data_IF_500817832537
#
_entry.id   IF_500817832537
#
_cell.length_a   1.000
_cell.length_b   1.000
_cell.length_c   1.000
_cell.angle_alpha   90.00
_cell.angle_beta   90.00
_cell.angle_gamma   90.00
#
_symmetry.space_group_name_H-M   'P 1'
#
loop_
_entity.id
_entity.type
_entity.pdbx_description
1 polymer ?
#
# COMPACT_ATOMS: atom_id res chain seq x y z
N UNK A 1 15.86 0.40 -41.01
CA UNK A 1 15.62 1.90 -40.51
C UNK A 1 17.48 2.37 -40.19
N UNK A 2 18.37 3.01 -41.17
CA UNK A 2 19.45 3.47 -41.16
C UNK A 2 20.45 2.77 -39.59
N UNK A 3 20.88 1.94 -40.46
CA UNK A 3 22.35 1.40 -39.99
C UNK A 3 23.49 2.64 -40.00
N UNK A 4 23.07 3.08 -40.71
CA UNK A 4 24.13 4.59 -40.84
C UNK A 4 24.57 5.56 -39.63
N UNK A 5 23.70 6.18 -39.38
CA UNK A 5 23.84 6.64 -37.87
C UNK A 5 24.57 6.39 -36.72
N UNK A 6 24.61 4.89 -36.48
CA UNK A 6 24.82 4.07 -35.05
C UNK A 6 26.00 4.19 -34.99
N UNK A 7 26.49 3.87 -36.29
CA UNK A 7 28.40 3.54 -35.84
C UNK A 7 29.30 5.14 -35.51
N UNK A 8 28.70 6.52 -36.03
CA UNK A 8 29.46 7.09 -35.62
C UNK A 8 29.34 7.64 -34.21
N UNK A 9 27.77 7.37 -33.25
CA UNK A 9 27.28 7.62 -32.40
C UNK A 9 28.09 7.01 -31.40
N UNK A 10 28.25 5.73 -32.00
CA UNK A 10 29.22 4.76 -31.31
C UNK A 10 30.25 5.03 -30.69
N UNK A 11 30.94 5.17 -31.77
CA UNK A 11 32.57 5.76 -31.84
C UNK A 11 32.36 6.53 -31.00
N UNK A 12 31.79 8.07 -31.11
CA UNK A 12 32.01 8.92 -30.17
C UNK A 12 31.52 8.67 -28.60
N UNK A 13 30.51 7.50 -28.63
CA UNK A 13 30.53 7.37 -27.17
C UNK A 13 31.24 6.79 -26.38
N UNK A 14 31.69 5.95 -27.33
CA UNK A 14 33.39 5.30 -27.13
C UNK A 14 34.34 6.10 -26.56
N UNK A 15 34.87 7.11 -27.33
CA UNK A 15 35.90 8.20 -27.19
C UNK A 15 35.39 8.86 -25.58
N UNK A 16 34.55 9.18 -25.48
CA UNK A 16 33.84 9.83 -24.36
C UNK A 16 33.94 9.05 -22.82
N UNK A 17 33.75 8.02 -23.57
CA UNK A 17 34.23 6.75 -22.00
C UNK A 17 35.58 6.33 -21.87
N UNK A 18 35.79 6.65 -23.00
CA UNK A 18 37.42 6.40 -22.68
C UNK A 18 37.98 7.73 -21.40
N UNK A 19 37.71 8.60 -21.96
CA UNK A 19 38.25 9.83 -21.00
C UNK A 19 37.35 9.59 -19.78
N UNK A 20 36.42 9.11 -19.45
CA UNK A 20 35.81 8.98 -18.01
C UNK A 20 36.54 8.01 -17.11
N UNK A 21 36.57 8.33 -15.84
CA UNK A 21 36.60 7.21 -14.90
C UNK A 21 35.60 6.64 -13.83
N UNK A 22 34.53 7.19 -14.32
CA UNK A 22 33.21 6.42 -14.18
C UNK A 22 32.21 5.97 -15.17
N UNK A 23 31.35 4.88 -15.06
CA UNK A 23 30.47 4.65 -15.96
C UNK A 23 29.91 5.49 -16.58
N UNK A 24 29.49 5.80 -17.99
CA UNK A 24 28.16 6.60 -18.11
C UNK A 24 26.96 5.61 -18.14
N UNK A 25 25.80 5.89 -17.71
CA UNK A 25 24.68 4.96 -17.29
C UNK A 25 23.49 5.83 -17.86
N UNK A 26 22.69 5.08 -18.48
CA UNK A 26 21.75 5.33 -19.05
C UNK A 26 20.53 4.66 -18.55
N UNK A 27 19.27 5.38 -18.23
CA UNK A 27 18.38 4.93 -17.12
C UNK A 27 17.11 4.80 -18.06
N UNK A 28 16.62 3.73 -18.30
CA UNK A 28 15.20 3.94 -19.62
C UNK A 28 14.13 3.55 -18.97
N UNK A 29 13.25 4.47 -18.25
CA UNK A 29 11.78 4.47 -17.62
C UNK A 29 10.53 3.97 -18.11
N UNK A 30 9.41 3.49 -17.60
CA UNK A 30 8.40 3.32 -18.54
C UNK A 30 8.99 2.05 -19.82
N UNK A 31 9.36 1.45 -19.74
CA UNK A 31 9.62 0.93 -21.56
C UNK A 31 8.21 -0.05 -21.23
N UNK A 32 7.87 -0.93 -20.43
CA UNK A 32 6.65 -1.44 -20.56
C UNK A 32 5.22 -0.53 -20.84
N UNK A 33 4.88 0.85 -20.97
CA UNK A 33 4.05 1.20 -21.21
C UNK A 33 4.16 1.74 -22.71
N UNK A 34 5.39 1.46 -23.62
CA UNK A 34 5.56 2.04 -24.66
C UNK A 34 4.39 0.41 -25.34
N UNK A 35 4.39 1.25 -26.87
CA UNK A 35 3.87 0.10 -27.85
C UNK A 35 4.86 -1.28 -28.28
N UNK A 36 3.96 -2.26 -27.95
CA UNK A 36 5.03 -3.04 -28.28
C UNK A 36 6.52 -3.14 -29.28
N UNK A 37 5.95 -2.54 -30.02
CA UNK A 37 6.96 -2.60 -30.96
C UNK A 37 8.27 -1.68 -30.70
N UNK A 38 7.97 -0.56 -30.25
CA UNK A 38 8.82 0.85 -29.97
C UNK A 38 9.61 0.18 -28.45
N UNK A 39 8.98 -0.87 -27.98
CA UNK A 39 10.02 -1.32 -26.66
C UNK A 39 11.07 -1.94 -27.20
N UNK A 40 10.50 -2.99 -27.94
CA UNK A 40 10.99 -3.58 -29.05
C UNK A 40 12.72 -3.55 -29.54
N UNK A 41 12.02 -2.33 -30.30
CA UNK A 41 13.00 -1.79 -31.06
C UNK A 41 13.97 -1.11 -30.55
N UNK A 42 13.60 -0.24 -29.45
CA UNK A 42 14.49 0.63 -28.61
C UNK A 42 15.44 -0.91 -28.13
N UNK A 43 15.20 -1.95 -27.12
CA UNK A 43 16.00 -2.94 -26.90
C UNK A 43 16.87 -3.11 -27.75
N UNK A 44 16.79 -3.30 -29.04
CA UNK A 44 17.07 -4.04 -30.10
C UNK A 44 18.21 -2.82 -30.55
N UNK A 45 17.93 -1.88 -30.38
CA UNK A 45 19.21 -0.67 -30.75
C UNK A 45 19.63 -0.55 -29.81
N UNK A 46 19.64 -0.64 -28.25
CA UNK A 46 20.37 -0.32 -27.22
C UNK A 46 21.62 -1.49 -27.38
N UNK A 47 21.12 -2.84 -27.71
CA UNK A 47 21.90 -4.24 -27.79
C UNK A 47 23.53 -3.69 -28.59
N UNK A 48 23.41 -2.75 -29.53
CA UNK A 48 25.04 -2.45 -30.38
C UNK A 48 25.53 -1.42 -29.69
N UNK A 49 25.13 -1.29 -28.24
CA UNK A 49 26.02 -0.44 -27.38
C UNK A 49 26.56 -0.88 -26.55
N UNK A 50 26.22 -2.08 -25.93
CA UNK A 50 26.88 -3.14 -24.93
C UNK A 50 28.20 -3.70 -24.89
N UNK A 51 29.11 -3.49 -26.04
CA UNK A 51 30.37 -3.69 -25.94
C UNK A 51 31.11 -2.82 -25.95
N UNK A 52 30.41 -1.57 -25.77
CA UNK A 52 31.54 -0.36 -25.03
C UNK A 52 31.72 -0.25 -23.51
N UNK A 53 33.02 -0.24 -23.24
CA UNK A 53 33.40 -0.33 -22.26
C UNK A 53 32.89 0.96 -21.42
N UNK A 54 32.43 0.88 -19.92
CA UNK A 54 31.86 1.52 -18.90
C UNK A 54 30.64 2.71 -19.50
N UNK A 55 30.14 1.89 -20.17
CA UNK A 55 28.57 1.85 -20.85
C UNK A 55 27.81 1.36 -19.90
N UNK A 56 26.68 1.56 -18.99
CA UNK A 56 25.73 0.91 -18.77
C UNK A 56 24.47 1.68 -18.96
N UNK A 57 23.28 0.86 -19.52
CA UNK A 57 21.83 0.55 -19.42
C UNK A 57 20.99 0.02 -18.19
N UNK A 58 20.21 0.65 -17.49
CA UNK A 58 19.10 0.57 -16.70
C UNK A 58 18.06 0.68 -17.00
N UNK A 59 17.01 -0.56 -17.25
CA UNK A 59 15.85 -0.63 -17.43
C UNK A 59 15.22 -0.65 -16.44
N UNK A 60 14.18 0.38 -16.23
CA UNK A 60 13.51 0.79 -15.35
C UNK A 60 11.59 -0.04 -15.47
N UNK A 61 11.62 -1.21 -15.74
CA UNK A 61 10.69 -1.63 -16.06
C UNK A 61 9.40 -2.70 -15.33
N UNK A 62 8.21 -3.12 -15.38
CA UNK A 62 7.36 -4.13 -15.00
C UNK A 62 7.49 -4.91 -15.72
N UNK A 63 8.35 -6.30 -15.46
CA UNK A 63 9.15 -7.15 -15.96
C UNK A 63 7.44 -8.24 -17.00
N UNK A 64 6.73 -8.53 -16.24
CA UNK A 64 5.64 -9.13 -16.63
C UNK A 64 4.73 -8.06 -17.41
N UNK A 65 4.74 -7.03 -17.55
CA UNK A 65 3.91 -6.39 -18.70
C UNK A 65 4.50 -6.22 -20.04
N UNK A 66 5.91 -6.02 -19.16
CA UNK A 66 7.03 -5.83 -21.31
C UNK A 66 6.84 -6.98 -21.35
N UNK A 67 6.96 -8.76 -20.74
CA UNK A 67 7.32 -9.54 -21.54
C UNK A 67 5.62 -10.31 -22.08
N UNK A 68 4.41 -9.80 -22.08
CA UNK A 68 3.53 -9.93 -22.43
C UNK A 68 2.99 -8.38 -23.23
N UNK A 69 3.59 -7.65 -23.32
CA UNK A 69 3.65 -6.67 -24.53
C UNK A 69 4.54 -7.56 -25.59
N UNK A 70 5.54 -7.91 -25.46
CA UNK A 70 6.72 -8.32 -26.51
C UNK A 70 5.84 -10.09 -26.66
N UNK A 71 5.43 -10.97 -26.52
CA UNK A 71 4.76 -12.01 -26.46
C UNK A 71 3.17 -11.35 -27.64
N UNK A 72 2.53 -10.39 -27.05
CA UNK A 72 2.10 -9.58 -28.37
C UNK A 72 2.01 -9.36 -29.44
N UNK A 73 3.65 -9.08 -29.34
CA UNK A 73 4.04 -8.41 -30.76
C UNK A 73 4.69 -9.51 -31.82
N UNK A 74 5.36 -10.48 -31.50
CA UNK A 74 5.54 -11.50 -32.19
C UNK A 74 5.20 -12.93 -31.92
N UNK A 75 4.05 -12.99 -31.30
CA UNK A 75 3.04 -14.10 -31.35
C UNK A 75 3.42 -15.70 -30.50
N UNK A 76 4.57 -15.52 -29.80
CA UNK A 76 5.70 -16.43 -29.13
C UNK A 76 4.83 -17.23 -27.68
N UNK A 77 5.24 -18.24 -27.59
CA UNK A 77 3.98 -18.65 -26.16
C UNK A 77 5.24 -18.67 -24.99
N UNK A 78 6.42 -17.82 -25.64
CA UNK A 78 7.64 -17.93 -24.14
C UNK A 78 8.61 -17.01 -24.55
N UNK A 79 8.43 -15.55 -24.09
CA UNK A 79 9.39 -14.55 -24.08
C UNK A 79 10.64 -14.60 -23.30
N UNK A 80 10.59 -15.60 -22.08
CA UNK A 80 11.91 -15.52 -21.02
C UNK A 80 13.13 -15.23 -21.72
N UNK A 81 13.40 -16.05 -22.80
CA UNK A 81 14.70 -16.47 -23.64
C UNK A 81 15.02 -15.19 -24.39
N UNK A 82 14.03 -14.55 -24.95
CA UNK A 82 14.37 -13.13 -25.33
C UNK A 82 14.87 -11.95 -24.81
N UNK A 83 14.42 -11.65 -23.40
CA UNK A 83 15.05 -10.83 -22.85
C UNK A 83 16.10 -10.84 -22.26
N UNK A 84 16.65 -12.59 -21.83
CA UNK A 84 17.88 -12.51 -21.64
C UNK A 84 18.66 -12.22 -22.80
N UNK A 85 18.73 -11.84 -24.06
CA UNK A 85 19.78 -12.00 -24.75
C UNK A 85 20.12 -10.25 -24.59
N UNK A 86 19.33 -9.56 -23.60
CA UNK A 86 19.85 -7.96 -23.51
C UNK A 86 19.72 -7.73 -21.97
N UNK A 87 19.75 -8.29 -21.53
CA UNK A 87 19.40 -7.93 -19.96
C UNK A 87 20.75 -9.01 -19.29
N UNK A 88 21.59 -8.80 -18.91
CA UNK A 88 22.69 -9.22 -18.33
C UNK A 88 22.48 -9.88 -16.52
N UNK A 89 21.29 -8.72 -15.72
CA UNK A 89 20.82 -9.27 -14.71
C UNK A 89 19.74 -8.22 -14.43
N UNK A 90 18.99 -8.88 -13.63
CA UNK A 90 17.67 -8.31 -13.22
C UNK A 90 17.60 -7.66 -11.58
N UNK A 91 17.38 -6.96 -11.04
CA UNK A 91 17.30 -6.64 -9.79
C UNK A 91 15.98 -6.01 -9.44
N UNK A 92 15.48 -7.33 -8.42
CA UNK A 92 13.96 -6.87 -8.24
C UNK A 92 13.80 -6.10 -6.85
N UNK A 93 13.23 -4.52 -7.33
CA UNK A 93 12.80 -3.50 -5.85
C UNK A 93 12.10 -4.15 -5.15
N UNK A 94 12.36 -4.18 -3.81
CA UNK A 94 11.31 -4.51 -2.51
C UNK A 94 9.96 -3.82 -2.77
N UNK A 95 9.34 -4.00 -2.64
CA UNK A 95 7.75 -3.40 -2.39
C UNK A 95 7.32 -3.46 -1.41
N UNK A 96 7.95 -3.67 -0.10
CA UNK A 96 7.39 -4.09 1.37
C UNK A 96 8.91 -2.81 1.98
N UNK A 97 7.93 -2.16 2.62
CA UNK A 97 8.95 -1.04 3.87
C UNK A 97 8.32 -2.15 5.10
N UNK A 98 9.34 -2.97 5.34
CA UNK A 98 8.92 -4.32 6.46
C UNK A 98 8.94 -3.13 8.35
N UNK A 99 9.67 -2.52 7.89
CA UNK A 99 10.15 -1.94 9.77
C UNK A 99 9.10 -0.58 9.98
N UNK A 100 8.93 0.22 8.99
CA UNK A 100 7.35 1.45 8.86
C UNK A 100 8.51 2.84 8.76
N UNK A 101 9.65 2.36 8.57
CA UNK A 101 10.37 3.90 8.36
C UNK A 101 10.13 4.57 6.87
N UNK A 102 10.04 4.32 6.40
CA UNK A 102 9.54 4.50 4.80
C UNK A 102 8.33 5.60 5.12
N UNK A 103 7.05 4.47 5.27
CA UNK A 103 5.76 5.32 5.79
C UNK A 103 5.82 6.38 6.78
N UNK A 104 6.87 6.09 8.04
CA UNK A 104 6.89 7.15 9.00
C UNK A 104 7.48 8.34 8.66
N UNK A 105 9.03 8.27 7.38
CA UNK A 105 9.35 9.24 6.42
C UNK A 105 8.12 10.29 5.79
N UNK A 106 7.38 9.46 5.08
CA UNK A 106 6.57 10.14 3.97
C UNK A 106 5.15 10.42 5.14
N UNK A 107 4.76 10.38 6.17
CA UNK A 107 3.78 11.22 6.85
C UNK A 107 4.84 12.36 7.62
N UNK A 108 5.79 11.86 8.26
CA UNK A 108 6.60 12.96 9.07
C UNK A 108 6.44 14.46 8.09
N UNK A 109 7.64 14.13 7.04
CA UNK A 109 7.17 14.63 5.08
C UNK A 109 5.95 15.61 5.26
N UNK A 110 5.21 15.08 5.11
CA UNK A 110 3.51 15.15 4.57
C UNK A 110 3.25 16.39 6.01
N UNK A 111 3.51 15.84 7.48
CA UNK A 111 2.87 16.17 8.66
C UNK A 111 3.76 18.01 8.41
N UNK A 112 4.61 18.19 8.34
CA UNK A 112 5.48 19.51 8.12
C UNK A 112 5.25 20.32 7.41
N UNK A 113 5.19 19.71 6.03
CA UNK A 113 5.29 20.56 4.57
C UNK A 113 3.85 20.79 4.18
N UNK A 114 2.05 20.51 4.12
CA UNK A 114 1.47 20.23 4.35
C UNK A 114 0.39 20.42 5.45
N UNK A 115 0.81 21.00 6.66
CA UNK A 115 0.17 20.84 7.34
C UNK A 115 -0.66 20.19 7.77
N UNK A 116 -0.24 18.92 8.23
CA UNK A 116 -1.62 17.94 8.65
C UNK A 116 -1.67 18.26 9.72
N UNK A 117 -1.03 18.42 10.81
CA UNK A 117 -1.08 19.18 12.05
C UNK A 117 -1.63 17.74 12.86
N UNK A 118 -1.08 16.38 12.37
CA UNK A 118 -1.22 15.04 13.29
C UNK A 118 -0.33 15.39 14.36
N UNK A 119 -0.95 14.83 15.70
CA UNK A 119 -0.76 14.67 16.81
C UNK A 119 0.14 13.67 16.97
N UNK A 120 1.26 13.66 18.20
CA UNK A 120 2.65 12.21 17.83
C UNK A 120 1.52 10.73 18.05
N UNK A 121 0.27 10.71 18.76
CA UNK A 121 -0.18 9.06 18.67
C UNK A 121 -0.95 9.40 17.51
N UNK A 122 -1.53 10.22 16.34
CA UNK A 122 -2.31 10.13 15.48
C UNK A 122 -0.99 9.32 14.27
N UNK A 123 0.08 10.10 14.35
CA UNK A 123 0.94 9.68 13.66
C UNK A 123 1.42 8.38 14.06
N UNK A 124 1.63 8.11 14.96
CA UNK A 124 2.41 6.80 15.47
C UNK A 124 0.51 5.22 14.50
N UNK A 125 0.01 5.83 15.02
CA UNK A 125 -1.27 5.02 14.73
C UNK A 125 -1.39 5.07 13.02
N UNK A 126 -0.81 5.91 12.53
CA UNK A 126 -1.33 5.66 11.17
C UNK A 126 -0.05 5.17 10.17
N UNK A 127 1.04 5.22 10.94
CA UNK A 127 2.24 4.21 11.06
C UNK A 127 1.43 2.93 10.92
N UNK A 128 1.37 2.34 12.46
CA UNK A 128 0.89 1.19 12.60
C UNK A 128 -0.04 0.45 11.47
N UNK A 129 -1.29 1.47 10.94
CA UNK A 129 -2.01 1.28 9.74
C UNK A 129 -1.44 0.87 8.96
N UNK A 130 -0.91 1.94 8.52
CA UNK A 130 0.39 1.68 7.17
C UNK A 130 1.55 0.51 6.96
N UNK A 131 1.56 -0.07 8.42
CA UNK A 131 2.84 -1.25 8.62
C UNK A 131 1.74 -3.02 8.23
N UNK A 132 0.61 -2.42 8.67
CA UNK A 132 -0.77 -3.35 8.96
C UNK A 132 -0.74 -3.80 7.59
N UNK A 133 -1.49 -2.60 6.79
CA UNK A 133 -2.16 -2.97 5.56
C UNK A 133 -1.11 -2.69 4.17
N UNK A 134 0.03 -2.31 4.21
CA UNK A 134 1.26 -1.92 3.52
C UNK A 134 0.40 -1.27 2.15
N UNK A 135 0.17 0.09 1.83
CA UNK A 135 -0.15 0.60 0.82
C UNK A 135 1.29 0.95 0.17
N UNK A 136 1.52 1.16 -1.17
CA UNK A 136 2.21 1.19 -1.83
C UNK A 136 2.36 3.07 -1.80
N UNK A 137 4.18 3.59 -1.69
CA UNK A 137 4.34 4.83 -1.75
C UNK A 137 3.17 5.92 -1.83
N UNK A 138 2.83 5.49 -3.30
CA UNK A 138 1.61 6.54 -4.24
C UNK A 138 0.81 6.60 -3.58
N UNK A 139 0.12 4.90 -3.18
CA UNK A 139 -1.17 5.01 -2.75
C UNK A 139 -1.27 5.76 -1.55
N UNK A 140 -0.42 5.50 -0.78
CA UNK A 140 -0.66 6.19 1.31
C UNK A 140 -0.11 7.83 0.41
N UNK A 141 0.05 8.43 -0.50
CA UNK A 141 0.19 9.88 -0.76
C UNK A 141 -1.12 10.19 -1.10
N UNK A 142 -1.73 9.30 -1.82
CA UNK A 142 -3.33 9.69 -2.49
C UNK A 142 -4.14 9.74 -0.81
N UNK A 143 -4.25 8.13 0.14
CA UNK A 143 -4.64 8.55 1.20
C UNK A 143 -4.25 9.83 1.95
N UNK A 144 -2.77 10.18 1.67
CA UNK A 144 -2.73 11.39 3.07
C UNK A 144 -3.77 12.68 2.22
N UNK A 145 -3.49 12.75 0.69
CA UNK A 145 -4.14 13.70 0.38
C UNK A 145 -5.71 13.95 0.74
N UNK A 146 -6.30 12.51 0.57
CA UNK A 146 -7.92 12.84 0.30
C UNK A 146 -7.72 12.86 2.00
N UNK A 147 -7.08 12.55 2.93
CA UNK A 147 -7.23 12.74 4.51
C UNK A 147 -7.30 13.94 4.76
N UNK A 148 -6.28 14.78 4.25
CA UNK A 148 -6.06 16.04 4.51
C UNK A 148 -6.51 17.30 4.26
N UNK A 149 -7.84 16.83 2.79
CA UNK A 149 -8.80 17.53 2.65
C UNK A 149 -10.15 17.51 3.85
N UNK A 150 -10.32 16.22 4.38
CA UNK A 150 -11.50 15.39 4.96
C UNK A 150 -11.69 15.67 6.57
N UNK A 151 -9.85 15.63 6.93
CA UNK A 151 -10.42 15.60 8.35
C UNK A 151 -10.14 16.99 9.54
N UNK A 152 -11.24 17.86 8.93
CA UNK A 152 -10.92 19.40 9.97
C UNK A 152 -11.88 19.41 10.78
N UNK A 153 -12.89 18.67 10.80
CA UNK A 153 -14.55 18.79 11.64
C UNK A 153 -14.22 17.68 12.48
N UNK A 154 -13.28 16.60 12.37
CA UNK A 154 -12.82 15.42 13.34
C UNK A 154 -12.05 15.42 14.27
N UNK A 155 -13.04 14.69 15.18
CA UNK A 155 -12.47 14.22 16.42
C UNK A 155 -10.69 13.34 16.07
N UNK A 156 -10.21 13.19 16.91
CA UNK A 156 -9.21 11.89 17.19
C UNK A 156 -9.86 10.71 16.99
N UNK A 157 -10.30 10.28 17.48
CA UNK A 157 -10.96 9.14 16.88
C UNK A 157 -11.90 8.71 15.62
N UNK A 158 -12.88 9.91 14.97
CA UNK A 158 -13.01 9.98 13.55
C UNK A 158 -11.72 10.10 12.79
N UNK A 159 -10.76 11.15 12.85
CA UNK A 159 -9.70 10.94 12.10
C UNK A 159 -8.82 9.52 11.85
N UNK A 160 -8.95 8.72 12.81
CA UNK A 160 -8.25 7.56 12.65
C UNK A 160 -9.35 6.55 11.84
N UNK A 161 -10.51 6.57 12.14
CA UNK A 161 -11.16 5.88 11.02
C UNK A 161 -11.38 6.41 10.09
N UNK A 162 -11.55 7.65 9.60
CA UNK A 162 -11.81 7.93 8.38
C UNK A 162 -9.60 7.50 7.68
N UNK A 163 -8.92 7.61 8.21
CA UNK A 163 -8.10 6.87 7.58
C UNK A 163 -7.67 5.49 7.45
N UNK A 164 -8.10 4.57 8.89
CA UNK A 164 -8.44 3.47 8.23
C UNK A 164 -9.65 3.21 6.34
N UNK A 165 -10.92 3.98 7.03
CA UNK A 165 -11.63 4.31 5.83
C UNK A 165 -11.10 4.07 4.38
N UNK A 166 -10.20 5.37 4.38
CA UNK A 166 -9.29 5.24 3.10
C UNK A 166 -8.21 4.47 2.87
N UNK A 167 -7.91 4.23 3.48
CA UNK A 167 -7.15 2.73 3.09
C UNK A 167 -7.72 1.76 2.72
N UNK A 168 -8.81 1.30 3.20
CA UNK A 168 -9.45 0.28 2.44
C UNK A 168 -10.01 0.65 1.16
N UNK A 169 -10.61 1.65 1.16
CA UNK A 169 -11.65 2.41 -0.42
C UNK A 169 -9.84 2.66 -1.52
N UNK A 170 -8.93 2.98 -1.22
CA UNK A 170 -7.60 2.84 -1.85
C UNK A 170 -6.69 1.32 -2.46
N UNK A 171 -6.82 0.83 -1.33
CA UNK A 171 -6.81 -0.48 -1.89
C UNK A 171 -7.87 -1.49 -2.16
N UNK A 172 -8.86 -1.18 -2.36
CA UNK A 172 -9.68 -2.13 -2.75
C UNK A 172 -10.10 -3.36 -1.86
N UNK A 173 -10.01 -3.11 -0.50
CA UNK A 173 -10.41 -4.34 0.59
C UNK A 173 -11.35 -4.63 0.65
N UNK A 174 -12.70 -4.16 0.52
CA UNK A 174 -13.85 -4.26 0.30
C UNK A 174 -14.48 -3.82 -0.38
N UNK A 175 -15.26 -4.91 -1.46
CA UNK A 175 -16.38 -4.81 -2.40
C UNK A 175 -17.82 -4.20 -1.90
N UNK A 176 -18.00 -4.47 -0.84
CA UNK A 176 -19.34 -3.82 -0.08
C UNK A 176 -19.11 -2.80 1.05
N UNK A 177 -19.94 -1.73 1.02
CA UNK A 177 -19.36 -0.57 2.18
C UNK A 177 -20.01 -0.68 3.43
N UNK A 178 -20.06 -2.16 4.34
CA UNK A 178 -21.09 -2.28 5.01
C UNK A 178 -20.15 -3.09 6.63
N UNK A 179 -20.50 -2.72 7.31
CA UNK A 179 -20.21 -2.83 9.09
C UNK A 179 -19.90 -4.28 9.27
N UNK A 180 -20.49 -5.62 8.33
CA UNK A 180 -20.03 -6.38 8.49
C UNK A 180 -18.76 -7.40 7.70
N UNK A 181 -18.87 -6.69 6.01
CA UNK A 181 -17.45 -6.64 5.90
C UNK A 181 -16.23 -6.14 6.02
N UNK A 182 -16.58 -4.93 6.41
CA UNK A 182 -15.64 -4.40 7.16
C UNK A 182 -14.76 -5.43 8.32
N UNK A 183 -15.44 -5.63 9.23
CA UNK A 183 -15.94 -6.38 10.13
C UNK A 183 -14.57 -7.72 9.90
N UNK A 184 -15.20 -8.58 8.83
CA UNK A 184 -15.19 -9.61 8.70
C UNK A 184 -13.43 -9.36 8.08
N UNK A 185 -12.93 -8.37 7.41
CA UNK A 185 -11.57 -7.85 6.52
C UNK A 185 -10.70 -7.46 7.44
N UNK A 186 -11.37 -6.70 8.85
CA UNK A 186 -10.41 -6.02 9.42
C UNK A 186 -9.69 -7.14 10.28
N UNK A 187 -10.74 -8.23 11.05
CA UNK A 187 -10.71 -9.49 11.92
C UNK A 187 -9.46 -10.12 10.87
N UNK A 188 -9.47 -10.95 10.17
CA UNK A 188 -8.82 -11.75 8.93
C UNK A 188 -7.65 -10.63 8.63
N UNK A 189 -7.32 -9.90 8.55
CA UNK A 189 -6.38 -8.93 8.08
C UNK A 189 -5.53 -8.80 9.18
N UNK A 190 -6.05 -8.19 10.79
CA UNK A 190 -5.03 -8.42 11.85
C UNK A 190 -4.84 -9.58 11.71
N UNK A 191 -5.57 -10.87 12.09
CA UNK A 191 -5.43 -12.00 12.53
C UNK A 191 -4.15 -12.76 12.29
N UNK A 192 -3.84 -12.27 10.48
CA UNK A 192 -2.23 -12.85 10.03
C UNK A 192 -1.56 -11.76 10.76
N UNK A 193 -1.63 -10.93 10.69
CA UNK A 193 -0.84 -10.13 12.14
C UNK A 193 -0.24 -10.61 13.03
N UNK A 194 -1.34 -11.11 13.81
CA UNK A 194 -1.35 -11.56 15.46
C UNK A 194 -0.34 -12.76 15.42
N UNK A 195 -0.44 -13.80 13.80
CA UNK A 195 -0.16 -15.56 13.94
C UNK A 195 1.55 -14.66 13.20
N UNK A 196 2.00 -14.26 12.56
CA UNK A 196 3.12 -14.03 12.16
C UNK A 196 3.94 -13.81 13.93
N UNK A 197 3.55 -12.77 14.68
CA UNK A 197 4.10 -12.99 16.76
C UNK A 197 4.14 -14.22 17.33
N UNK A 198 4.05 -15.34 16.47
CA UNK A 198 4.26 -16.73 17.33
C UNK A 198 3.10 -16.78 18.55
N UNK A 199 2.31 -16.19 18.63
CA UNK A 199 1.33 -16.39 19.61
C UNK A 199 0.81 -17.88 19.45
N UNK A 200 1.48 -18.76 20.46
CA UNK A 200 0.98 -20.15 20.45
C UNK A 200 0.48 -19.96 22.21
N UNK A 201 -1.31 -20.34 21.61
CA UNK A 201 -1.97 -20.14 22.55
C UNK A 201 -2.33 -21.71 22.79
N UNK A 202 -2.22 -22.44 23.90
CA UNK A 202 -2.68 -23.88 23.83
C UNK A 202 -4.21 -23.58 24.49
N UNK A 203 -4.79 -22.22 24.12
CA UNK A 203 -6.28 -21.83 25.14
C UNK A 203 -7.37 -21.91 24.23
N UNK A 204 -8.27 -21.99 25.07
CA UNK A 204 -9.89 -21.65 24.76
C UNK A 204 -10.03 -20.95 23.61
N UNK A 205 -10.99 -21.14 22.77
CA UNK A 205 -11.69 -20.07 21.12
C UNK A 205 -11.79 -18.84 22.23
N UNK A 206 -12.61 -18.34 23.44
CA UNK A 206 -12.40 -17.42 23.80
C UNK A 206 -11.24 -16.30 24.35
N UNK A 207 -10.63 -16.67 24.35
CA UNK A 207 -9.68 -16.75 24.83
C UNK A 207 -8.44 -16.39 24.18
N UNK A 208 -8.71 -17.20 22.89
CA UNK A 208 -7.86 -16.30 21.74
C UNK A 208 -8.47 -15.15 21.39
N UNK A 209 -9.92 -14.59 21.22
CA UNK A 209 -10.08 -13.22 21.06
C UNK A 209 -10.02 -12.63 21.57
N UNK A 210 -9.75 -13.02 22.90
CA UNK A 210 -9.17 -11.75 23.85
C UNK A 210 -8.12 -11.40 23.65
N UNK A 211 -7.25 -12.91 23.95
CA UNK A 211 -5.75 -12.47 23.68
C UNK A 211 -5.37 -11.63 22.40
N UNK A 212 -6.19 -11.60 20.90
CA UNK A 212 -6.37 -11.27 19.69
C UNK A 212 -6.75 -9.98 20.10
N UNK A 213 -7.49 -9.16 20.67
CA UNK A 213 -8.00 -8.08 20.69
C UNK A 213 -7.09 -7.04 21.56
N UNK A 214 -6.46 -7.54 22.57
CA UNK A 214 -5.51 -7.33 23.31
C UNK A 214 -4.32 -7.05 22.98
N UNK A 215 -3.96 -7.16 22.15
CA UNK A 215 -2.58 -7.51 21.29
C UNK A 215 -3.22 -6.18 20.29
N UNK A 216 -4.45 -6.20 19.24
CA UNK A 216 -4.47 -5.09 19.04
C UNK A 216 -4.24 -3.96 19.45
N UNK A 217 -5.14 -3.43 20.87
CA UNK A 217 -4.61 -2.45 21.63
C UNK A 217 -3.29 -2.10 22.25
N UNK A 218 -2.74 -3.27 22.55
CA UNK A 218 -1.10 -3.15 23.20
C UNK A 218 -0.18 -3.08 22.36
N UNK A 219 -0.30 -4.21 21.72
CA UNK A 219 0.95 -4.35 20.85
C UNK A 219 0.98 -3.49 19.76
N UNK A 220 -0.33 -3.36 18.61
CA UNK A 220 -0.64 -2.98 17.16
C UNK A 220 -0.22 -1.29 17.36
N UNK A 221 -1.71 -0.60 18.37
CA UNK A 221 -2.34 0.38 18.26
C UNK A 221 -1.82 1.68 19.70
N UNK A 222 -1.07 0.86 20.54
CA UNK A 222 -0.44 1.94 21.52
C UNK A 222 0.85 1.33 21.97
N UNK A 223 1.57 2.41 22.84
CA UNK A 223 2.26 2.43 23.79
C UNK A 223 1.81 3.75 24.59
N UNK A 224 1.17 4.81 23.41
CA UNK A 224 1.29 6.32 24.45
C UNK A 224 -0.14 7.04 24.09
N UNK A 225 -1.36 6.50 23.44
CA UNK A 225 -2.49 6.92 22.93
C UNK A 225 -3.25 6.87 24.13
N UNK A 226 -4.40 7.83 24.16
CA UNK A 226 -5.97 8.34 25.04
C UNK A 226 -6.45 6.29 24.70
N UNK A 227 -5.96 5.70 25.39
CA UNK A 227 -6.60 4.13 25.30
C UNK A 227 -7.71 3.40 24.64
N UNK A 228 -8.51 4.44 24.08
CA UNK A 228 -10.03 4.28 23.97
C UNK A 228 -10.39 4.24 22.69
N UNK A 229 -9.16 4.88 22.05
CA UNK A 229 -9.86 5.29 20.70
C UNK A 229 -10.00 3.86 19.47
N UNK A 230 -8.76 2.65 20.29
CA UNK A 230 -9.58 1.59 19.30
C UNK A 230 -9.75 0.33 20.20
N UNK A 231 -10.33 0.75 21.46
CA UNK A 231 -11.02 -0.12 22.58
C UNK A 231 -12.34 -0.74 21.91
N UNK A 232 -13.18 0.83 21.44
CA UNK A 232 -14.52 0.85 21.31
C UNK A 232 -14.59 -0.07 19.28
N UNK A 233 -13.87 0.35 18.67
CA UNK A 233 -13.41 -0.84 17.77
C UNK A 233 -13.07 -2.04 17.66
N UNK A 234 -12.63 -2.34 18.80
CA UNK A 234 -12.26 -3.95 19.10
C UNK A 234 -13.29 -4.58 19.59
N UNK A 235 -14.30 -3.63 20.56
CA UNK A 235 -15.52 -4.68 21.11
C UNK A 235 -16.40 -4.59 20.50
N UNK A 236 -16.76 -3.68 19.14
CA UNK A 236 -17.46 -3.53 18.21
C UNK A 236 -17.54 -4.66 17.33
N UNK A 237 -15.79 -4.95 16.79
CA UNK A 237 -15.53 -6.16 15.74
C UNK A 237 -15.55 -7.25 16.52
N UNK A 238 -15.43 -7.43 17.52
CA UNK A 238 -15.83 -8.49 18.94
C UNK A 238 -17.24 -9.01 18.30
N UNK A 239 -18.17 -7.86 18.85
CA UNK A 239 -19.69 -8.22 19.04
C UNK A 239 -20.02 -8.79 17.32
N UNK A 240 -19.19 -8.06 16.32
CA UNK A 240 -19.68 -8.60 14.84
C UNK A 240 -19.59 -9.99 14.90
N UNK A 241 -18.58 -10.46 15.03
CA UNK A 241 -18.08 -12.12 15.36
C UNK A 241 -18.56 -12.73 16.08
N UNK A 242 -19.18 -12.38 16.83
CA UNK A 242 -19.62 -13.70 18.27
C UNK A 242 -20.84 -14.15 17.95
N UNK A 243 -21.15 -15.69 17.81
CA UNK A 243 -22.32 -16.40 17.47
C UNK A 243 -23.68 -15.49 17.88
N UNK A 244 -24.78 -15.79 17.29
CA UNK A 244 -25.81 -15.56 17.86
C UNK A 244 -26.65 -15.63 19.05
N UNK A 245 -25.87 -17.05 19.56
CA UNK A 245 -26.22 -16.77 20.99
C UNK A 245 -25.51 -16.27 22.06
N UNK A 246 -24.11 -15.89 22.11
CA UNK A 246 -23.20 -14.72 22.52
C UNK A 246 -23.82 -13.48 22.24
N UNK A 247 -24.34 -12.92 21.34
CA UNK A 247 -24.76 -11.84 20.88
C UNK A 247 -25.87 -11.09 21.51
N UNK A 248 -26.96 -11.92 21.57
CA UNK A 248 -27.78 -11.81 23.12
C UNK A 248 -27.51 -11.48 24.29
N UNK A 249 -26.23 -12.46 24.91
CA UNK A 249 -26.41 -11.67 26.12
C UNK A 249 -26.14 -10.99 26.46
N UNK A 250 -26.32 -10.42 27.79
CA UNK A 250 -26.51 -8.71 27.98
C UNK A 250 -25.06 -7.79 28.46
N UNK A 251 -23.86 -8.92 28.69
CA UNK A 251 -23.26 -8.66 29.15
C UNK A 251 -21.89 -8.04 27.81
N UNK A 252 -22.13 -8.47 26.43
CA UNK A 252 -22.10 -8.17 24.76
C UNK A 252 -23.21 -7.15 24.46
N UNK A 253 -24.05 -6.67 24.42
CA UNK A 253 -24.97 -6.11 24.31
C UNK A 253 -24.46 -4.39 23.78
N UNK A 254 -23.92 -4.35 24.85
CA UNK A 254 -23.51 -2.51 25.00
C UNK A 254 -21.67 -2.43 23.76
N UNK A 255 -21.54 -3.87 23.41
CA UNK A 255 -20.40 -3.43 22.17
C UNK A 255 -20.73 -3.10 20.75
N UNK A 256 -21.67 -3.59 20.47
CA UNK A 256 -23.05 -3.03 19.42
C UNK A 256 -22.63 -1.73 18.85
N UNK A 257 -23.02 -0.64 20.12
CA UNK A 257 -23.00 0.55 20.34
C UNK A 257 -21.98 1.30 20.30
N UNK A 258 -20.74 0.31 20.38
CA UNK A 258 -19.65 1.13 20.56
C UNK A 258 -19.12 1.62 19.05
N UNK A 259 -19.91 1.68 18.11
CA UNK A 259 -19.45 1.88 16.67
C UNK A 259 -19.54 3.51 16.79
N UNK A 260 -20.41 3.63 17.76
CA UNK A 260 -20.90 5.45 17.38
C UNK A 260 -20.21 6.15 17.53
N UNK A 261 -19.05 5.90 18.35
CA UNK A 261 -17.77 6.57 18.45
C UNK A 261 -17.25 7.07 17.11
N UNK A 262 -17.34 6.19 16.18
CA UNK A 262 -16.54 6.90 15.19
C UNK A 262 -17.17 7.06 13.56
N UNK A 263 -18.92 7.42 14.10
CA UNK A 263 -19.56 8.02 12.79
C UNK A 263 -18.84 9.17 12.40
N UNK A 264 -19.06 9.88 11.21
CA UNK A 264 -18.26 11.58 10.75
C UNK A 264 -19.19 12.23 11.22
N UNK A 265 -20.82 11.95 11.38
CA UNK A 265 -21.84 13.43 11.98
C UNK A 265 -22.68 12.56 12.74
N UNK A 266 -23.40 13.61 13.71
CA UNK A 266 -24.15 13.09 14.68
C UNK A 266 -25.32 12.95 14.02
N UNK A 267 -25.85 12.19 12.37
CA UNK A 267 -27.08 11.74 12.12
C UNK A 267 -26.42 10.37 11.64
N UNK A 268 -26.65 9.44 12.67
CA UNK A 268 -26.45 7.89 12.69
C UNK A 268 -27.03 6.98 11.84
N UNK A 269 -26.49 6.74 10.75
CA UNK A 269 -27.49 5.59 9.97
C UNK A 269 -27.26 3.99 10.62
N UNK A 270 -27.71 3.64 10.40
CA UNK A 270 -27.54 1.89 10.85
C UNK A 270 -26.13 1.16 10.37
N UNK A 271 -25.72 1.86 9.26
CA UNK A 271 -24.51 1.17 9.21
C UNK A 271 -23.19 2.04 8.90
N UNK A 272 -22.00 2.42 9.84
CA UNK A 272 -20.95 2.65 9.89
C UNK A 272 -20.41 3.05 8.60
N UNK A 273 -20.12 2.14 7.70
CA UNK A 273 -19.38 1.55 6.41
C UNK A 273 -20.12 2.84 5.74
N UNK A 274 -21.00 2.62 5.42
CA UNK A 274 -22.25 3.06 4.62
C UNK A 274 -21.97 4.50 4.75
N UNK A 275 -22.22 5.00 5.83
CA UNK A 275 -22.00 6.36 6.43
C UNK A 275 -20.49 7.26 5.95
N UNK A 276 -19.35 6.74 5.99
CA UNK A 276 -18.20 7.09 5.49
C UNK A 276 -18.03 6.74 4.20
N UNK A 277 -18.88 6.06 3.40
CA UNK A 277 -18.59 6.36 1.89
C UNK A 277 -19.08 7.27 1.55
N UNK A 278 -20.72 7.54 2.12
CA UNK A 278 -21.36 8.76 1.77
C UNK A 278 -20.38 10.35 1.84
N UNK A 279 -19.79 10.14 3.31
CA UNK A 279 -19.45 11.38 3.99
C UNK A 279 -17.71 11.66 2.84
N UNK A 280 -17.29 10.37 2.30
CA UNK A 280 -16.23 10.93 1.17
C UNK A 280 -16.54 11.08 -0.12
N UNK A 281 -17.42 10.73 -0.14
CA UNK A 281 -17.96 11.20 -1.52
C UNK A 281 -19.41 12.05 -1.48
N UNK A 282 -19.62 12.82 -0.70
CA UNK A 282 -20.51 14.24 -0.28
C UNK A 282 -20.00 15.18 -1.64
N UNK A 283 -18.81 14.96 -2.01
CA UNK A 283 -18.50 15.95 -3.15
C UNK A 283 -18.96 15.35 -4.56
N UNK A 284 -19.26 14.11 -5.03
CA UNK A 284 -19.86 13.80 -6.28
C UNK A 284 -20.82 13.98 -6.50
N UNK A 285 -21.92 14.86 -6.15
CA UNK A 285 -23.37 14.97 -6.13
C UNK A 285 -23.54 16.27 -6.73
#
# INVERSE_FOLDING_TARGET
MNVCATKPFKAQLAEITKKEKKPLVFIVDELDRCKPEFAIRLIERIKHFFDIPKVVFILAVNKNQLEESINNFYGFSSTANYLEKFIDFSVMLKNKDLDGSRYAEILNNYNKDYQLDLQRNELHTFIALCKTYSPNPRQLVKIINKFSLLKYDLNETQKVFLFIFLIYSELRLITSFTDTEFSTHFYNHHKNVFHKFNFNSTNSPAEKRASFFQFLTNDIYSKNSNTNIFAYLSAYIEYQNLSPAESINSKYRHYKDCKNHYYPTENQSNDLMDEWYKYVHMIEG
#
